data_IF_725489824540
#
_entry.id   IF_725489824540
#
_cell.length_a   1.000
_cell.length_b   1.000
_cell.length_c   1.000
_cell.angle_alpha   90.00
_cell.angle_beta   90.00
_cell.angle_gamma   90.00
#
_symmetry.space_group_name_H-M   'P 1'
#
loop_
_entity.id
_entity.type
_entity.pdbx_description
1 polymer ?
2 non-polymer ?
3 water ?
#
# COMPACT_ATOMS: atom_id res chain seq x y z
N UNK A 2 13.30 23.47 4.88
CA UNK A 2 14.00 22.25 4.39
C UNK A 2 15.20 22.61 3.52
N UNK A 3 16.28 21.83 3.63
CA UNK A 3 17.46 22.13 2.81
C UNK A 3 17.16 21.97 1.33
N UNK A 4 17.77 22.83 0.52
CA UNK A 4 17.57 22.78 -0.93
C UNK A 4 18.02 21.45 -1.51
N UNK A 5 19.02 20.84 -0.88
CA UNK A 5 19.51 19.56 -1.35
C UNK A 5 19.90 18.66 -0.18
N UNK A 6 19.84 17.34 -0.41
CA UNK A 6 20.18 16.35 0.60
C UNK A 6 20.85 15.16 -0.06
N UNK A 7 21.80 14.54 0.63
CA UNK A 7 22.51 13.38 0.11
C UNK A 7 22.98 12.57 1.31
N UNK A 8 22.24 11.52 1.65
CA UNK A 8 22.59 10.73 2.82
C UNK A 8 23.92 9.98 2.70
N UNK A 9 24.43 9.85 1.48
CA UNK A 9 25.72 9.18 1.32
C UNK A 9 26.80 9.99 2.03
N UNK A 10 26.64 11.31 2.03
CA UNK A 10 27.61 12.20 2.66
C UNK A 10 27.61 12.04 4.18
N UNK A 11 26.55 11.46 4.72
CA UNK A 11 26.45 11.27 6.17
C UNK A 11 26.78 9.83 6.54
N UNK A 12 27.32 9.09 5.58
CA UNK A 12 27.69 7.70 5.83
C UNK A 12 26.53 6.80 6.21
N UNK A 13 25.34 7.11 5.70
CA UNK A 13 24.15 6.31 6.01
C UNK A 13 23.72 5.35 4.91
N UNK A 14 24.50 5.26 3.84
CA UNK A 14 24.16 4.39 2.71
C UNK A 14 25.26 3.35 2.45
N UNK A 15 24.87 2.08 2.42
CA UNK A 15 25.81 0.99 2.17
C UNK A 15 26.13 0.93 0.68
N UNK A 16 27.06 0.07 0.30
CA UNK A 16 27.43 -0.05 -1.10
C UNK A 16 26.26 -0.55 -1.95
N UNK A 17 26.30 -0.25 -3.24
CA UNK A 17 25.26 -0.69 -4.16
C UNK A 17 25.35 -2.20 -4.28
N UNK A 18 24.20 -2.86 -4.32
CA UNK A 18 24.15 -4.31 -4.45
C UNK A 18 23.69 -4.70 -5.84
N UNK A 19 23.92 -5.96 -6.20
CA UNK A 19 23.54 -6.50 -7.51
C UNK A 19 22.55 -7.65 -7.28
N UNK A 20 21.29 -7.45 -7.71
CA UNK A 20 20.26 -8.47 -7.50
C UNK A 20 20.28 -9.67 -8.46
N UNK A 21 20.95 -9.53 -9.61
CA UNK A 21 21.00 -10.62 -10.56
C UNK A 21 19.63 -10.94 -11.15
N UNK A 22 19.42 -12.20 -11.50
CA UNK A 22 18.15 -12.59 -12.11
C UNK A 22 17.09 -13.01 -11.08
N UNK A 23 17.04 -12.28 -9.97
CA UNK A 23 16.06 -12.52 -8.91
C UNK A 23 15.42 -11.17 -8.61
N UNK A 24 14.10 -11.09 -8.74
CA UNK A 24 13.40 -9.84 -8.51
C UNK A 24 13.29 -9.47 -7.04
N UNK A 25 14.43 -9.29 -6.39
CA UNK A 25 14.48 -8.96 -4.97
C UNK A 25 14.68 -7.47 -4.70
N UNK A 26 14.45 -6.62 -5.69
CA UNK A 26 14.64 -5.20 -5.48
C UNK A 26 13.81 -4.67 -4.30
N UNK A 27 12.63 -5.24 -4.08
CA UNK A 27 11.79 -4.81 -2.97
C UNK A 27 12.53 -5.03 -1.65
N UNK A 28 13.23 -6.17 -1.54
CA UNK A 28 13.97 -6.49 -0.34
C UNK A 28 15.18 -5.57 -0.18
N UNK A 29 15.87 -5.26 -1.29
CA UNK A 29 17.04 -4.38 -1.22
C UNK A 29 16.60 -2.98 -0.81
N UNK A 30 15.44 -2.56 -1.30
CA UNK A 30 14.90 -1.25 -0.96
C UNK A 30 14.61 -1.21 0.54
N UNK A 31 13.98 -2.26 1.04
CA UNK A 31 13.63 -2.36 2.45
C UNK A 31 14.85 -2.31 3.38
N UNK A 32 15.83 -3.19 3.13
CA UNK A 32 17.01 -3.20 4.00
C UNK A 32 17.76 -1.87 3.90
N UNK A 33 17.83 -1.31 2.70
CA UNK A 33 18.51 -0.04 2.52
C UNK A 33 17.97 1.05 3.42
N UNK A 34 16.65 1.11 3.55
CA UNK A 34 16.01 2.11 4.40
C UNK A 34 16.35 1.85 5.87
N UNK A 35 16.29 0.57 6.28
CA UNK A 35 16.59 0.23 7.66
C UNK A 35 18.06 0.45 7.97
N UNK A 36 18.92 0.24 6.98
CA UNK A 36 20.36 0.43 7.13
C UNK A 36 20.70 1.85 7.59
N UNK A 37 20.00 2.83 7.03
CA UNK A 37 20.23 4.23 7.39
C UNK A 37 19.79 4.49 8.83
N UNK A 38 18.63 3.96 9.20
CA UNK A 38 18.13 4.15 10.55
C UNK A 38 19.08 3.48 11.55
N UNK A 39 19.59 2.31 11.20
CA UNK A 39 20.52 1.59 12.07
C UNK A 39 21.76 2.46 12.32
N UNK A 40 22.24 3.11 11.27
CA UNK A 40 23.42 3.96 11.36
C UNK A 40 23.15 5.18 12.24
N UNK A 41 21.97 5.77 12.08
CA UNK A 41 21.61 6.94 12.87
C UNK A 41 21.49 6.61 14.35
N UNK A 42 20.97 5.42 14.65
CA UNK A 42 20.78 4.99 16.03
C UNK A 42 22.03 4.46 16.75
N UNK A 43 22.82 3.65 16.06
CA UNK A 43 24.00 3.04 16.66
C UNK A 43 25.35 3.59 16.19
N UNK A 44 25.37 4.36 15.12
CA UNK A 44 26.62 4.91 14.62
C UNK A 44 27.40 3.97 13.72
N UNK A 45 26.87 2.77 13.49
CA UNK A 45 27.53 1.78 12.65
C UNK A 45 26.78 1.54 11.33
N UNK A 46 27.50 1.56 10.22
CA UNK A 46 26.89 1.30 8.92
C UNK A 46 27.09 -0.18 8.64
N UNK A 47 25.99 -0.91 8.49
CA UNK A 47 26.04 -2.35 8.27
C UNK A 47 25.04 -2.80 7.21
N UNK A 48 25.49 -3.58 6.24
CA UNK A 48 24.57 -4.07 5.22
C UNK A 48 23.68 -5.13 5.86
N UNK A 49 22.40 -5.09 5.55
CA UNK A 49 21.45 -6.05 6.10
C UNK A 49 21.09 -7.11 5.05
N UNK A 50 20.59 -8.26 5.52
CA UNK A 50 20.27 -9.37 4.62
C UNK A 50 19.00 -9.28 3.80
N UNK A 51 19.15 -9.00 2.51
CA UNK A 51 18.00 -8.94 1.62
C UNK A 51 17.50 -10.37 1.43
N UNK A 52 18.43 -11.32 1.46
CA UNK A 52 18.09 -12.74 1.29
C UNK A 52 17.19 -13.20 2.44
N UNK A 53 17.46 -12.69 3.64
CA UNK A 53 16.67 -13.02 4.82
C UNK A 53 15.20 -12.70 4.51
N UNK A 54 14.96 -11.55 3.89
CA UNK A 54 13.61 -11.15 3.53
C UNK A 54 13.02 -12.03 2.41
N UNK A 55 13.85 -12.37 1.43
CA UNK A 55 13.41 -13.21 0.31
C UNK A 55 12.96 -14.60 0.78
N UNK A 56 13.73 -15.20 1.68
CA UNK A 56 13.43 -16.53 2.19
C UNK A 56 12.40 -16.58 3.31
N UNK A 57 12.32 -15.52 4.10
CA UNK A 57 11.42 -15.50 5.25
C UNK A 57 10.18 -14.61 5.20
N UNK A 58 10.26 -13.44 4.58
CA UNK A 58 9.10 -12.56 4.48
C UNK A 58 8.37 -13.02 3.23
N UNK A 59 7.69 -14.16 3.34
CA UNK A 59 7.01 -14.77 2.20
C UNK A 59 5.48 -14.68 2.14
N UNK A 60 4.82 -15.83 1.96
CA UNK A 60 3.38 -15.88 1.82
C UNK A 60 2.57 -15.10 2.85
N UNK A 61 2.90 -15.27 4.12
CA UNK A 61 2.17 -14.57 5.18
C UNK A 61 2.24 -13.07 5.00
N UNK A 62 3.22 -12.61 4.23
CA UNK A 62 3.38 -11.18 4.01
C UNK A 62 3.03 -10.75 2.60
N UNK A 63 2.41 -11.66 1.85
CA UNK A 63 2.03 -11.37 0.48
C UNK A 63 3.19 -11.19 -0.47
N UNK A 64 4.37 -11.68 -0.09
CA UNK A 64 5.55 -11.55 -0.95
C UNK A 64 5.85 -12.86 -1.66
N UNK A 65 6.54 -12.75 -2.80
CA UNK A 65 6.86 -13.91 -3.61
C UNK A 65 8.35 -14.04 -3.95
N UNK A 66 9.19 -13.77 -2.95
CA UNK A 66 10.63 -13.88 -3.15
C UNK A 66 11.19 -13.27 -4.41
N UNK A 67 11.81 -14.10 -5.25
CA UNK A 67 12.40 -13.62 -6.49
C UNK A 67 11.37 -13.18 -7.51
N UNK A 68 10.09 -13.34 -7.16
CA UNK A 68 9.03 -12.94 -8.05
C UNK A 68 8.27 -11.70 -7.57
N UNK A 69 8.91 -10.90 -6.72
CA UNK A 69 8.29 -9.67 -6.24
C UNK A 69 7.81 -9.63 -4.80
N UNK A 70 7.76 -8.42 -4.23
CA UNK A 70 7.33 -8.24 -2.85
C UNK A 70 7.05 -6.79 -2.49
N UNK A 71 6.58 -6.55 -1.28
CA UNK A 71 6.28 -5.21 -0.79
C UNK A 71 7.30 -4.75 0.25
N UNK A 72 7.67 -3.48 0.22
CA UNK A 72 8.62 -2.95 1.18
C UNK A 72 7.97 -2.83 2.56
N UNK A 73 6.70 -2.44 2.58
CA UNK A 73 5.97 -2.29 3.84
C UNK A 73 5.79 -3.61 4.58
N UNK A 74 5.39 -4.65 3.86
CA UNK A 74 5.16 -5.95 4.49
C UNK A 74 6.50 -6.53 4.93
N UNK A 75 7.57 -6.14 4.24
CA UNK A 75 8.89 -6.60 4.60
C UNK A 75 9.22 -5.98 5.95
N UNK A 76 8.88 -4.70 6.12
CA UNK A 76 9.14 -4.02 7.40
C UNK A 76 8.36 -4.71 8.51
N UNK A 77 7.11 -5.06 8.24
CA UNK A 77 6.30 -5.71 9.28
C UNK A 77 6.89 -7.05 9.68
N UNK A 78 7.46 -7.77 8.71
CA UNK A 78 8.09 -9.06 9.00
C UNK A 78 9.23 -8.85 10.00
N UNK A 79 10.03 -7.81 9.77
CA UNK A 79 11.15 -7.53 10.67
C UNK A 79 10.62 -7.24 12.07
N UNK A 80 9.51 -6.52 12.16
CA UNK A 80 8.90 -6.20 13.45
C UNK A 80 8.41 -7.49 14.11
N UNK A 81 7.56 -8.24 13.38
CA UNK A 81 7.01 -9.50 13.86
C UNK A 81 8.10 -10.50 14.26
N UNK A 82 9.16 -10.54 13.46
CA UNK A 82 10.28 -11.46 13.67
C UNK A 82 11.24 -11.01 14.76
N UNK A 83 11.12 -9.74 15.16
CA UNK A 83 11.98 -9.18 16.19
C UNK A 83 13.44 -9.03 15.74
N UNK A 84 13.65 -8.96 14.43
CA UNK A 84 15.00 -8.80 13.93
C UNK A 84 15.25 -9.21 12.50
N UNK A 85 16.42 -8.85 11.99
CA UNK A 85 16.83 -9.21 10.65
C UNK A 85 18.33 -9.43 10.71
N UNK A 86 18.82 -10.46 10.03
CA UNK A 86 20.25 -10.78 10.04
C UNK A 86 21.07 -9.87 9.15
N UNK A 87 22.38 -9.85 9.38
CA UNK A 87 23.29 -9.04 8.60
C UNK A 87 23.50 -9.73 7.25
N UNK A 88 23.89 -8.96 6.26
CA UNK A 88 24.14 -9.50 4.92
C UNK A 88 25.27 -10.52 5.01
N UNK A 89 26.31 -10.19 5.77
CA UNK A 89 27.46 -11.08 5.94
C UNK A 89 27.09 -12.46 6.47
N UNK A 90 26.16 -12.50 7.42
CA UNK A 90 25.75 -13.78 8.03
C UNK A 90 24.72 -14.56 7.22
N UNK A 91 23.99 -13.87 6.37
CA UNK A 91 22.95 -14.50 5.56
C UNK A 91 23.09 -13.89 4.16
N UNK A 92 24.15 -14.28 3.42
CA UNK A 92 24.46 -13.78 2.07
C UNK A 92 23.41 -13.98 0.98
N UNK A 93 23.43 -13.06 0.02
CA UNK A 93 22.50 -13.05 -1.11
C UNK A 93 22.87 -14.07 -2.19
N UNK A 94 21.91 -14.92 -2.56
CA UNK A 94 22.15 -15.97 -3.56
C UNK A 94 21.35 -15.83 -4.84
N UNK A 95 20.51 -14.80 -4.91
CA UNK A 95 19.69 -14.56 -6.09
C UNK A 95 18.75 -15.72 -6.41
N UNK A 96 18.22 -16.36 -5.37
CA UNK A 96 17.25 -17.45 -5.55
C UNK A 96 16.43 -17.68 -4.29
N UNK A 97 15.27 -18.29 -4.46
CA UNK A 97 14.37 -18.58 -3.35
C UNK A 97 14.93 -19.75 -2.53
N UNK A 98 15.12 -19.52 -1.24
CA UNK A 98 15.65 -20.55 -0.35
C UNK A 98 14.76 -20.72 0.87
N UNK A 99 15.04 -21.75 1.67
CA UNK A 99 14.27 -21.99 2.88
C UNK A 99 14.69 -20.93 3.87
N UNK A 100 13.76 -20.49 4.74
CA UNK A 100 14.09 -19.46 5.73
C UNK A 100 15.16 -19.93 6.70
N UNK A 101 16.26 -19.21 6.76
CA UNK A 101 17.37 -19.58 7.63
C UNK A 101 17.70 -18.55 8.71
N UNK A 102 16.72 -17.74 9.09
CA UNK A 102 16.94 -16.72 10.10
C UNK A 102 17.43 -17.33 11.43
N UNK A 103 18.35 -16.63 12.07
CA UNK A 103 18.91 -17.05 13.35
C UNK A 103 19.21 -15.75 14.12
N UNK A 104 18.58 -15.58 15.27
CA UNK A 104 18.78 -14.34 16.04
C UNK A 104 20.22 -14.10 16.48
N UNK A 105 21.07 -15.13 16.45
CA UNK A 105 22.46 -14.91 16.87
C UNK A 105 23.21 -14.03 15.85
N UNK A 106 22.64 -13.88 14.66
CA UNK A 106 23.26 -13.05 13.63
C UNK A 106 22.47 -11.78 13.38
N UNK A 107 21.51 -11.50 14.25
CA UNK A 107 20.68 -10.30 14.13
C UNK A 107 21.56 -9.04 14.16
N UNK A 108 21.31 -8.13 13.22
CA UNK A 108 22.08 -6.90 13.15
C UNK A 108 21.21 -5.65 13.28
N UNK A 109 19.89 -5.82 13.24
CA UNK A 109 18.98 -4.69 13.35
C UNK A 109 17.57 -5.12 13.75
N UNK A 110 16.78 -4.17 14.21
CA UNK A 110 15.39 -4.40 14.57
C UNK A 110 14.55 -3.25 14.02
N UNK A 111 13.24 -3.41 14.10
CA UNK A 111 12.31 -2.39 13.61
C UNK A 111 11.11 -2.36 14.55
N UNK A 112 10.68 -1.15 14.93
CA UNK A 112 9.55 -1.02 15.83
C UNK A 112 8.29 -0.57 15.11
N UNK A 113 8.44 0.06 13.95
CA UNK A 113 7.31 0.55 13.19
C UNK A 113 7.74 1.03 11.82
N UNK A 114 6.76 1.31 10.96
CA UNK A 114 7.04 1.86 9.65
C UNK A 114 5.93 2.86 9.31
N UNK A 115 6.21 3.78 8.39
CA UNK A 115 5.26 4.80 8.00
C UNK A 115 5.12 4.87 6.49
N UNK A 116 3.87 4.96 6.03
CA UNK A 116 3.59 5.05 4.61
C UNK A 116 3.15 6.49 4.34
N UNK A 117 3.82 7.14 3.39
CA UNK A 117 3.51 8.53 3.05
C UNK A 117 2.30 8.62 2.12
N UNK A 118 1.61 9.77 2.13
CA UNK A 118 0.44 9.96 1.27
C UNK A 118 0.81 9.87 -0.21
N UNK A 119 -0.09 9.27 -0.99
CA UNK A 119 0.12 9.06 -2.41
C UNK A 119 0.46 10.29 -3.24
N UNK A 120 1.54 10.17 -4.03
CA UNK A 120 1.98 11.22 -4.94
C UNK A 120 2.42 12.59 -4.45
N UNK A 121 2.50 12.79 -3.13
CA UNK A 121 2.90 14.07 -2.57
C UNK A 121 4.43 14.19 -2.52
N UNK A 122 5.01 14.83 -3.53
CA UNK A 122 6.46 14.97 -3.57
C UNK A 122 7.01 15.92 -2.53
N UNK A 123 6.17 16.85 -2.06
CA UNK A 123 6.59 17.79 -1.03
C UNK A 123 6.70 17.05 0.30
N UNK A 124 5.78 16.10 0.53
CA UNK A 124 5.81 15.31 1.76
C UNK A 124 7.01 14.38 1.73
N UNK A 125 7.30 13.82 0.57
CA UNK A 125 8.43 12.91 0.42
C UNK A 125 9.73 13.68 0.67
N UNK A 126 9.77 14.92 0.21
CA UNK A 126 10.94 15.77 0.38
C UNK A 126 11.21 15.98 1.87
N UNK A 127 10.16 16.27 2.62
CA UNK A 127 10.30 16.48 4.06
C UNK A 127 10.80 15.22 4.76
N UNK A 128 10.29 14.06 4.34
CA UNK A 128 10.70 12.79 4.94
C UNK A 128 12.17 12.49 4.70
N UNK A 129 12.62 12.68 3.46
CA UNK A 129 14.02 12.41 3.12
C UNK A 129 14.94 13.33 3.91
N UNK A 130 14.49 14.58 4.11
CA UNK A 130 15.29 15.54 4.85
C UNK A 130 15.28 15.34 6.36
N UNK A 131 14.12 15.07 6.94
CA UNK A 131 14.02 14.91 8.39
C UNK A 131 14.08 13.51 8.98
N UNK A 132 13.79 12.48 8.18
CA UNK A 132 13.80 11.12 8.69
C UNK A 132 14.95 10.25 8.18
N UNK A 133 15.18 10.29 6.87
CA UNK A 133 16.25 9.51 6.27
C UNK A 133 15.83 8.95 4.93
N UNK A 134 16.62 8.05 4.31
CA UNK A 134 16.27 7.46 3.01
C UNK A 134 14.89 6.81 3.09
N UNK A 135 14.13 6.92 2.00
CA UNK A 135 12.77 6.38 1.94
C UNK A 135 12.58 5.36 0.84
N UNK A 136 11.98 4.22 1.18
CA UNK A 136 11.72 3.18 0.19
C UNK A 136 10.57 3.61 -0.70
N UNK A 137 10.72 3.43 -2.01
CA UNK A 137 9.68 3.80 -2.96
C UNK A 137 9.65 2.82 -4.12
N UNK A 138 8.59 2.90 -4.91
CA UNK A 138 8.47 2.06 -6.08
C UNK A 138 8.47 2.99 -7.28
N UNK A 139 9.00 2.53 -8.41
CA UNK A 139 9.02 3.35 -9.62
C UNK A 139 8.70 2.49 -10.83
N UNK A 140 8.27 3.14 -11.91
CA UNK A 140 7.97 2.45 -13.16
C UNK A 140 9.31 2.35 -13.88
N UNK A 141 9.92 1.17 -13.85
CA UNK A 141 11.20 0.96 -14.49
C UNK A 141 11.12 0.01 -15.69
N UNK A 142 9.98 -0.02 -16.36
CA UNK A 142 9.77 -0.91 -17.49
C UNK A 142 10.22 -0.37 -18.85
N UNK A 143 10.49 0.92 -18.93
CA UNK A 143 10.86 1.54 -20.21
C UNK A 143 12.33 1.40 -20.59
N UNK A 144 12.59 1.08 -21.87
CA UNK A 144 13.95 0.90 -22.41
C UNK A 144 14.95 1.96 -21.98
N UNK A 145 14.50 3.22 -21.89
CA UNK A 145 15.39 4.31 -21.50
C UNK A 145 15.94 4.18 -20.07
N UNK A 146 15.19 3.52 -19.19
CA UNK A 146 15.65 3.36 -17.81
C UNK A 146 16.91 2.51 -17.76
N UNK A 147 16.89 1.38 -18.45
CA UNK A 147 18.04 0.48 -18.48
C UNK A 147 19.30 1.15 -19.02
N UNK A 148 19.10 2.07 -19.95
CA UNK A 148 20.19 2.79 -20.62
C UNK A 148 20.63 4.10 -20.00
N UNK A 149 20.01 4.50 -18.88
CA UNK A 149 20.37 5.76 -18.24
C UNK A 149 21.85 5.81 -17.83
N UNK A 150 22.50 6.93 -18.10
CA UNK A 150 23.91 7.08 -17.74
C UNK A 150 24.21 8.34 -16.93
N UNK A 151 23.54 9.45 -17.23
CA UNK A 151 23.79 10.68 -16.50
C UNK A 151 22.68 11.71 -16.65
N UNK A 152 22.85 12.86 -15.98
CA UNK A 152 21.86 13.90 -16.05
C UNK A 152 20.65 13.56 -15.22
N UNK A 153 19.50 14.16 -15.54
CA UNK A 153 18.27 13.89 -14.80
C UNK A 153 17.34 13.10 -15.72
N UNK A 154 16.92 11.93 -15.25
CA UNK A 154 16.06 11.04 -16.01
C UNK A 154 14.62 11.52 -16.14
N UNK A 155 14.18 11.75 -17.36
CA UNK A 155 12.80 12.16 -17.62
C UNK A 155 12.33 11.37 -18.83
N UNK A 156 11.28 10.57 -18.64
CA UNK A 156 10.73 9.75 -19.71
C UNK A 156 9.24 10.01 -19.92
N UNK A 157 8.89 10.61 -21.07
CA UNK A 157 7.50 10.92 -21.40
C UNK A 157 6.56 9.73 -21.31
N UNK A 158 7.09 8.53 -21.57
CA UNK A 158 6.27 7.32 -21.53
C UNK A 158 6.11 6.71 -20.14
N UNK A 159 6.76 7.29 -19.13
CA UNK A 159 6.63 6.75 -17.78
C UNK A 159 5.20 6.84 -17.27
N UNK A 160 4.85 5.94 -16.36
CA UNK A 160 3.51 5.93 -15.78
C UNK A 160 3.62 5.89 -14.27
N UNK A 161 2.48 5.91 -13.59
CA UNK A 161 2.47 5.83 -12.14
C UNK A 161 2.22 4.38 -11.69
N UNK A 162 2.37 3.44 -12.62
CA UNK A 162 2.21 2.02 -12.30
C UNK A 162 3.59 1.51 -11.93
N UNK A 163 3.88 1.46 -10.63
CA UNK A 163 5.20 1.03 -10.17
C UNK A 163 5.42 -0.47 -10.21
N UNK A 164 6.66 -0.86 -10.48
CA UNK A 164 6.99 -2.29 -10.55
C UNK A 164 8.42 -2.57 -10.10
N UNK A 165 9.12 -1.56 -9.60
CA UNK A 165 10.51 -1.74 -9.18
C UNK A 165 10.82 -1.03 -7.86
N UNK A 166 11.26 -1.78 -6.87
CA UNK A 166 11.57 -1.18 -5.58
C UNK A 166 12.95 -0.54 -5.51
N UNK A 167 13.01 0.71 -5.08
CA UNK A 167 14.29 1.40 -4.97
C UNK A 167 14.35 2.26 -3.71
N UNK A 168 15.46 2.98 -3.55
CA UNK A 168 15.62 3.82 -2.36
C UNK A 168 16.01 5.25 -2.67
N UNK A 169 15.22 6.19 -2.16
CA UNK A 169 15.52 7.60 -2.38
C UNK A 169 16.47 7.99 -1.25
N UNK A 170 17.71 8.33 -1.60
CA UNK A 170 18.70 8.70 -0.60
C UNK A 170 19.02 10.20 -0.60
N UNK A 171 18.27 10.97 -1.38
CA UNK A 171 18.50 12.39 -1.44
C UNK A 171 17.75 13.08 -2.55
N UNK A 172 18.01 14.37 -2.73
CA UNK A 172 17.35 15.15 -3.75
C UNK A 172 18.17 16.43 -3.98
N UNK A 173 17.88 17.13 -5.06
CA UNK A 173 18.62 18.35 -5.35
C UNK A 173 18.25 18.94 -6.70
N UNK A 174 19.17 19.69 -7.28
CA UNK A 174 18.92 20.32 -8.57
C UNK A 174 20.21 20.30 -9.39
N UNK A 175 20.10 19.85 -10.63
CA UNK A 175 21.26 19.78 -11.52
C UNK A 175 20.95 20.54 -12.81
N UNK A 176 21.68 21.61 -13.04
CA UNK A 176 21.51 22.44 -14.23
C UNK A 176 20.06 22.85 -14.48
N UNK A 177 19.38 23.27 -13.42
CA UNK A 177 18.00 23.70 -13.55
C UNK A 177 16.94 22.62 -13.49
N UNK A 178 17.35 21.36 -13.32
CA UNK A 178 16.40 20.26 -13.24
C UNK A 178 16.40 19.63 -11.86
N UNK A 179 15.24 19.68 -11.19
CA UNK A 179 15.12 19.09 -9.86
C UNK A 179 15.08 17.58 -10.00
N UNK A 180 15.69 16.88 -9.04
CA UNK A 180 15.73 15.42 -9.11
C UNK A 180 15.72 14.74 -7.74
N UNK A 181 15.43 13.45 -7.76
CA UNK A 181 15.44 12.60 -6.58
C UNK A 181 16.67 11.71 -6.79
N UNK A 182 17.50 11.55 -5.77
CA UNK A 182 18.69 10.71 -5.89
C UNK A 182 18.27 9.30 -5.47
N UNK A 183 18.27 8.38 -6.43
CA UNK A 183 17.82 7.00 -6.18
C UNK A 183 18.91 5.92 -6.23
N UNK A 184 18.94 5.08 -5.21
CA UNK A 184 19.88 3.97 -5.14
C UNK A 184 19.17 2.75 -5.72
N UNK A 185 19.73 2.20 -6.80
CA UNK A 185 19.15 1.02 -7.45
C UNK A 185 19.91 -0.22 -6.99
N UNK A 186 19.44 -1.40 -7.36
CA UNK A 186 20.12 -2.62 -6.98
C UNK A 186 20.49 -3.50 -8.19
N UNK A 187 21.02 -2.85 -9.22
CA UNK A 187 21.46 -3.55 -10.43
C UNK A 187 22.96 -3.42 -10.57
N UNK A 188 23.66 -3.32 -9.43
CA UNK A 188 25.10 -3.20 -9.45
C UNK A 188 25.65 -1.84 -9.78
N UNK A 189 26.97 -1.71 -9.70
CA UNK A 189 27.68 -0.46 -9.98
C UNK A 189 27.69 -0.08 -11.46
N UNK A 190 27.41 -1.04 -12.35
CA UNK A 190 27.42 -0.74 -13.78
C UNK A 190 26.20 0.04 -14.25
N UNK A 191 25.13 -0.01 -13.48
CA UNK A 191 23.92 0.71 -13.85
C UNK A 191 24.03 2.21 -13.54
N UNK A 192 23.61 3.03 -14.50
CA UNK A 192 23.62 4.48 -14.32
C UNK A 192 24.89 5.04 -13.73
N UNK A 193 24.75 5.95 -12.77
CA UNK A 193 25.92 6.55 -12.14
C UNK A 193 26.36 5.77 -10.92
N UNK A 194 27.20 4.77 -11.16
CA UNK A 194 27.73 3.94 -10.09
C UNK A 194 26.60 3.30 -9.28
N UNK A 195 25.55 2.89 -9.97
CA UNK A 195 24.42 2.24 -9.31
C UNK A 195 23.28 3.17 -8.97
N UNK A 196 23.49 4.47 -9.16
CA UNK A 196 22.47 5.47 -8.86
C UNK A 196 21.84 6.10 -10.09
N UNK A 197 20.66 6.67 -9.90
CA UNK A 197 19.96 7.36 -10.97
C UNK A 197 19.21 8.58 -10.43
N UNK A 198 19.41 9.72 -11.08
CA UNK A 198 18.75 10.95 -10.70
C UNK A 198 17.46 11.01 -11.50
N UNK A 199 16.33 10.90 -10.81
CA UNK A 199 15.02 10.92 -11.48
C UNK A 199 14.31 12.26 -11.27
N UNK A 200 13.64 12.72 -12.32
CA UNK A 200 12.92 14.00 -12.29
C UNK A 200 12.02 14.16 -11.07
N UNK A 201 12.16 15.32 -10.43
CA UNK A 201 11.40 15.66 -9.22
C UNK A 201 10.49 16.86 -9.50
N UNK A 202 9.29 16.82 -8.93
CA UNK A 202 8.29 17.88 -9.10
C UNK A 202 7.83 17.97 -10.55
N UNK A 203 7.81 16.83 -11.22
CA UNK A 203 7.38 16.73 -12.60
C UNK A 203 6.18 15.79 -12.68
N UNK A 204 5.16 16.07 -11.88
CA UNK A 204 3.96 15.27 -11.87
C UNK A 204 4.13 13.83 -11.40
N UNK A 205 4.84 13.64 -10.29
CA UNK A 205 5.05 12.31 -9.74
C UNK A 205 5.55 11.40 -10.86
N UNK A 206 6.64 11.84 -11.49
CA UNK A 206 7.25 11.14 -12.61
C UNK A 206 7.61 9.68 -12.29
N UNK A 207 7.14 8.77 -13.13
CA UNK A 207 7.37 7.34 -12.97
C UNK A 207 6.82 6.82 -11.64
N UNK A 208 5.94 7.61 -11.03
CA UNK A 208 5.32 7.22 -9.76
C UNK A 208 6.26 7.14 -8.56
N UNK A 209 7.38 7.86 -8.62
CA UNK A 209 8.35 7.83 -7.54
C UNK A 209 7.78 8.19 -6.16
N UNK A 210 6.73 9.02 -6.13
CA UNK A 210 6.13 9.40 -4.85
C UNK A 210 4.81 8.66 -4.59
N UNK A 211 4.50 7.68 -5.45
CA UNK A 211 3.26 6.91 -5.31
C UNK A 211 3.14 6.13 -3.99
N UNK A 212 4.14 5.30 -3.70
CA UNK A 212 4.11 4.49 -2.48
C UNK A 212 5.40 4.54 -1.67
N UNK A 213 5.66 5.66 -0.98
CA UNK A 213 6.88 5.80 -0.17
C UNK A 213 6.64 5.34 1.25
N UNK A 214 7.69 4.76 1.86
CA UNK A 214 7.58 4.31 3.25
C UNK A 214 8.97 4.25 3.86
N UNK A 215 9.05 4.39 5.19
CA UNK A 215 10.32 4.30 5.87
C UNK A 215 10.12 3.68 7.25
N UNK A 216 11.11 2.89 7.72
CA UNK A 216 11.03 2.24 9.02
C UNK A 216 11.74 3.05 10.10
N UNK A 217 11.49 2.69 11.36
CA UNK A 217 12.14 3.35 12.47
C UNK A 217 12.56 2.29 13.48
N UNK A 218 13.60 2.60 14.24
CA UNK A 218 14.12 1.68 15.24
C UNK A 218 13.81 2.23 16.62
N UNK B 1 -10.38 -1.09 26.69
CA UNK B 1 -11.23 -2.27 26.37
C UNK B 1 -12.16 -1.97 25.20
N UNK B 2 -12.28 -2.93 24.29
CA UNK B 2 -13.13 -2.76 23.12
C UNK B 2 -14.41 -3.58 23.24
N UNK B 3 -15.47 -3.15 22.55
CA UNK B 3 -16.75 -3.89 22.59
C UNK B 3 -16.57 -5.26 21.95
N UNK B 4 -17.30 -6.25 22.44
CA UNK B 4 -17.23 -7.61 21.91
C UNK B 4 -17.75 -7.70 20.49
N UNK B 5 -18.72 -6.87 20.15
CA UNK B 5 -19.30 -6.85 18.81
C UNK B 5 -19.61 -5.42 18.38
N UNK B 6 -19.54 -5.17 17.08
CA UNK B 6 -19.84 -3.87 16.50
C UNK B 6 -20.52 -4.06 15.14
N UNK B 7 -21.50 -3.22 14.83
CA UNK B 7 -22.20 -3.27 13.55
C UNK B 7 -22.59 -1.84 13.20
N UNK B 8 -21.83 -1.21 12.33
CA UNK B 8 -22.10 0.17 11.93
C UNK B 8 -23.44 0.40 11.24
N UNK B 9 -24.08 -0.68 10.81
CA UNK B 9 -25.37 -0.52 10.16
C UNK B 9 -26.38 -0.06 11.23
N UNK B 10 -26.17 -0.47 12.47
CA UNK B 10 -27.06 -0.08 13.56
C UNK B 10 -26.93 1.40 13.86
N UNK B 11 -25.80 1.99 13.49
CA UNK B 11 -25.55 3.40 13.75
C UNK B 11 -25.94 4.29 12.57
N UNK B 12 -26.57 3.70 11.56
CA UNK B 12 -27.00 4.44 10.39
C UNK B 12 -25.89 5.02 9.53
N UNK B 13 -24.75 4.35 9.48
CA UNK B 13 -23.60 4.82 8.70
C UNK B 13 -23.27 3.96 7.48
N UNK B 14 -24.19 3.10 7.07
CA UNK B 14 -23.94 2.24 5.93
C UNK B 14 -25.09 2.29 4.92
N UNK B 15 -24.77 2.61 3.66
CA UNK B 15 -25.78 2.70 2.61
C UNK B 15 -26.18 1.33 2.09
N UNK B 16 -27.14 1.31 1.15
CA UNK B 16 -27.59 0.05 0.58
C UNK B 16 -26.46 -0.63 -0.19
N UNK B 17 -26.56 -1.94 -0.33
CA UNK B 17 -25.55 -2.71 -1.05
C UNK B 17 -25.65 -2.39 -2.54
N UNK B 18 -24.50 -2.24 -3.19
CA UNK B 18 -24.46 -1.92 -4.61
C UNK B 18 -24.08 -3.18 -5.41
N UNK B 19 -24.28 -3.11 -6.73
CA UNK B 19 -23.98 -4.20 -7.64
C UNK B 19 -23.01 -3.74 -8.73
N UNK B 20 -21.77 -4.21 -8.66
CA UNK B 20 -20.74 -3.79 -9.62
C UNK B 20 -20.83 -4.39 -11.02
N UNK B 21 -21.55 -5.50 -11.15
CA UNK B 21 -21.70 -6.12 -12.45
C UNK B 21 -20.40 -6.69 -13.01
N UNK B 22 -20.23 -6.57 -14.33
CA UNK B 22 -19.04 -7.09 -15.02
C UNK B 22 -17.81 -6.21 -14.88
N UNK B 23 -17.95 -5.11 -14.15
CA UNK B 23 -16.84 -4.18 -13.96
C UNK B 23 -16.15 -4.42 -12.61
N UNK B 24 -14.83 -4.52 -12.64
CA UNK B 24 -14.06 -4.76 -11.43
C UNK B 24 -13.81 -3.49 -10.65
N UNK B 25 -14.90 -2.88 -10.17
CA UNK B 25 -14.83 -1.63 -9.42
C UNK B 25 -14.99 -1.84 -7.91
N UNK B 26 -14.77 -3.06 -7.44
CA UNK B 26 -14.90 -3.35 -6.01
C UNK B 26 -14.11 -2.37 -5.16
N UNK B 27 -12.93 -1.98 -5.65
CA UNK B 27 -12.06 -1.03 -4.95
C UNK B 27 -12.74 0.33 -4.78
N UNK B 28 -13.44 0.77 -5.82
CA UNK B 28 -14.13 2.05 -5.78
C UNK B 28 -15.28 1.99 -4.79
N UNK B 29 -16.07 0.91 -4.83
CA UNK B 29 -17.18 0.78 -3.90
C UNK B 29 -16.67 0.71 -2.46
N UNK B 30 -15.55 0.04 -2.26
CA UNK B 30 -14.96 -0.07 -0.93
C UNK B 30 -14.59 1.32 -0.43
N UNK B 31 -13.96 2.10 -1.29
CA UNK B 31 -13.53 3.46 -0.95
C UNK B 31 -14.69 4.38 -0.60
N UNK B 32 -15.73 4.40 -1.45
CA UNK B 32 -16.86 5.28 -1.19
C UNK B 32 -17.60 4.84 0.08
N UNK B 33 -17.66 3.54 0.29
CA UNK B 33 -18.35 3.02 1.48
C UNK B 33 -17.71 3.56 2.75
N UNK B 34 -16.38 3.57 2.80
CA UNK B 34 -15.68 4.07 3.97
C UNK B 34 -15.97 5.54 4.19
N UNK B 35 -15.92 6.33 3.12
CA UNK B 35 -16.16 7.77 3.22
C UNK B 35 -17.62 8.08 3.56
N UNK B 36 -18.54 7.26 3.07
CA UNK B 36 -19.97 7.46 3.35
C UNK B 36 -20.24 7.44 4.85
N UNK B 37 -19.55 6.56 5.57
CA UNK B 37 -19.74 6.49 7.02
C UNK B 37 -19.20 7.74 7.69
N UNK B 38 -18.04 8.23 7.23
CA UNK B 38 -17.46 9.43 7.80
C UNK B 38 -18.32 10.65 7.47
N UNK B 39 -18.93 10.65 6.28
CA UNK B 39 -19.79 11.76 5.90
C UNK B 39 -20.98 11.80 6.88
N UNK B 40 -21.57 10.64 7.13
CA UNK B 40 -22.70 10.52 8.04
C UNK B 40 -22.34 11.04 9.42
N UNK B 41 -21.19 10.61 9.93
CA UNK B 41 -20.72 11.02 11.25
C UNK B 41 -20.50 12.52 11.38
N UNK B 42 -20.08 13.15 10.28
CA UNK B 42 -19.81 14.58 10.31
C UNK B 42 -21.03 15.46 10.06
N UNK B 43 -21.86 15.08 9.09
CA UNK B 43 -23.03 15.89 8.75
C UNK B 43 -24.38 15.35 9.17
N UNK B 44 -24.44 14.07 9.50
CA UNK B 44 -25.71 13.48 9.90
C UNK B 44 -26.49 12.99 8.70
N UNK B 45 -25.92 13.15 7.51
CA UNK B 45 -26.58 12.73 6.28
C UNK B 45 -25.95 11.45 5.74
N UNK B 46 -26.79 10.48 5.37
CA UNK B 46 -26.30 9.22 4.80
C UNK B 46 -26.55 9.30 3.29
N UNK B 47 -25.48 9.44 2.51
CA UNK B 47 -25.61 9.55 1.06
C UNK B 47 -24.66 8.62 0.31
N UNK B 48 -25.19 7.85 -0.64
CA UNK B 48 -24.31 6.97 -1.41
C UNK B 48 -23.44 7.88 -2.26
N UNK B 49 -22.13 7.61 -2.29
CA UNK B 49 -21.23 8.43 -3.08
C UNK B 49 -20.93 7.77 -4.44
N UNK B 50 -20.42 8.56 -5.39
CA UNK B 50 -20.18 8.07 -6.74
C UNK B 50 -18.97 7.17 -6.97
N UNK B 51 -19.22 5.87 -7.08
CA UNK B 51 -18.16 4.91 -7.36
C UNK B 51 -17.69 5.11 -8.81
N UNK B 52 -18.62 5.48 -9.68
CA UNK B 52 -18.29 5.71 -11.09
C UNK B 52 -17.30 6.87 -11.21
N UNK B 53 -17.47 7.85 -10.35
CA UNK B 53 -16.60 9.03 -10.31
C UNK B 53 -15.15 8.59 -10.12
N UNK B 54 -14.94 7.60 -9.26
CA UNK B 54 -13.61 7.09 -9.00
C UNK B 54 -13.09 6.27 -10.19
N UNK B 55 -13.97 5.45 -10.75
CA UNK B 55 -13.62 4.61 -11.88
C UNK B 55 -13.15 5.45 -13.08
N UNK B 56 -13.89 6.53 -13.36
CA UNK B 56 -13.57 7.39 -14.49
C UNK B 56 -12.50 8.45 -14.25
N UNK B 57 -12.32 8.88 -13.00
CA UNK B 57 -11.37 9.94 -12.71
C UNK B 57 -10.13 9.57 -11.89
N UNK B 58 -10.24 8.60 -11.00
CA UNK B 58 -9.07 8.17 -10.22
C UNK B 58 -8.44 7.09 -11.07
N UNK B 59 -7.76 7.51 -12.13
CA UNK B 59 -7.16 6.60 -13.09
C UNK B 59 -5.63 6.44 -13.09
N UNK B 60 -5.02 6.44 -14.27
CA UNK B 60 -3.57 6.28 -14.41
C UNK B 60 -2.72 7.06 -13.41
N UNK B 61 -3.03 8.34 -13.23
CA UNK B 61 -2.25 9.17 -12.29
C UNK B 61 -2.26 8.59 -10.88
N UNK B 62 -3.24 7.76 -10.58
CA UNK B 62 -3.34 7.13 -9.26
C UNK B 62 -3.08 5.62 -9.30
N UNK B 63 -2.46 5.17 -10.39
CA UNK B 63 -2.14 3.76 -10.54
C UNK B 63 -3.32 2.83 -10.64
N UNK B 64 -4.48 3.37 -10.97
CA UNK B 64 -5.69 2.55 -11.08
C UNK B 64 -6.06 2.23 -12.52
N UNK B 65 -6.86 1.19 -12.70
CA UNK B 65 -7.27 0.75 -14.03
C UNK B 65 -8.78 0.58 -14.18
N UNK B 66 -9.55 1.42 -13.51
CA UNK B 66 -11.01 1.35 -13.61
C UNK B 66 -11.62 -0.03 -13.42
N UNK B 67 -12.33 -0.51 -14.44
CA UNK B 67 -12.95 -1.83 -14.37
C UNK B 67 -11.94 -2.98 -14.28
N UNK B 68 -10.64 -2.64 -14.37
CA UNK B 68 -9.62 -3.66 -14.27
C UNK B 68 -8.87 -3.61 -12.94
N UNK B 69 -9.42 -2.90 -11.96
CA UNK B 69 -8.76 -2.86 -10.65
C UNK B 69 -8.21 -1.53 -10.19
N UNK B 70 -8.06 -1.40 -8.87
CA UNK B 70 -7.54 -0.16 -8.32
C UNK B 70 -7.26 -0.24 -6.83
N UNK B 71 -6.72 0.84 -6.28
CA UNK B 71 -6.38 0.92 -4.86
C UNK B 71 -7.35 1.83 -4.10
N UNK B 72 -7.77 1.40 -2.92
CA UNK B 72 -8.68 2.21 -2.11
C UNK B 72 -7.92 3.43 -1.60
N UNK B 73 -6.66 3.25 -1.24
CA UNK B 73 -5.86 4.37 -0.73
C UNK B 73 -5.65 5.45 -1.78
N UNK B 74 -5.39 5.06 -3.03
CA UNK B 74 -5.17 6.06 -4.06
C UNK B 74 -6.51 6.70 -4.45
N UNK B 75 -7.60 5.99 -4.19
CA UNK B 75 -8.92 6.52 -4.47
C UNK B 75 -9.14 7.68 -3.49
N UNK B 76 -8.78 7.48 -2.22
CA UNK B 76 -8.93 8.53 -1.22
C UNK B 76 -8.07 9.76 -1.58
N UNK B 77 -6.83 9.52 -1.99
CA UNK B 77 -5.95 10.63 -2.34
C UNK B 77 -6.52 11.43 -3.50
N UNK B 78 -7.15 10.75 -4.45
CA UNK B 78 -7.77 11.42 -5.57
C UNK B 78 -8.83 12.38 -5.05
N UNK B 79 -9.70 11.89 -4.16
CA UNK B 79 -10.77 12.71 -3.59
C UNK B 79 -10.17 13.94 -2.91
N UNK B 80 -9.04 13.74 -2.23
CA UNK B 80 -8.35 14.84 -1.55
C UNK B 80 -7.82 15.86 -2.56
N UNK B 81 -7.03 15.39 -3.52
CA UNK B 81 -6.46 16.25 -4.56
C UNK B 81 -7.55 16.97 -5.36
N UNK B 82 -8.62 16.25 -5.66
CA UNK B 82 -9.75 16.76 -6.45
C UNK B 82 -10.64 17.72 -5.66
N UNK B 83 -10.49 17.70 -4.35
CA UNK B 83 -11.28 18.54 -3.46
C UNK B 83 -12.75 18.17 -3.48
N UNK B 84 -13.02 16.88 -3.64
CA UNK B 84 -14.41 16.42 -3.65
C UNK B 84 -14.72 15.21 -4.51
N UNK B 85 -15.88 14.63 -4.27
CA UNK B 85 -16.39 13.48 -5.03
C UNK B 85 -17.89 13.71 -5.14
N UNK B 86 -18.45 13.41 -6.30
CA UNK B 86 -19.88 13.61 -6.53
C UNK B 86 -20.74 12.53 -5.89
N UNK B 87 -22.02 12.84 -5.73
CA UNK B 87 -22.97 11.90 -5.15
C UNK B 87 -23.26 10.84 -6.21
N UNK B 88 -23.68 9.66 -5.77
CA UNK B 88 -24.00 8.58 -6.70
C UNK B 88 -25.20 9.02 -7.56
N UNK B 89 -26.13 9.73 -6.94
CA UNK B 89 -27.33 10.21 -7.63
C UNK B 89 -26.99 11.07 -8.86
N UNK B 90 -26.01 11.96 -8.71
CA UNK B 90 -25.63 12.84 -9.80
C UNK B 90 -24.68 12.22 -10.81
N UNK B 91 -23.95 11.18 -10.38
CA UNK B 91 -22.97 10.51 -11.23
C UNK B 91 -23.18 9.00 -11.03
N UNK B 92 -24.27 8.44 -11.58
CA UNK B 92 -24.62 7.02 -11.47
C UNK B 92 -23.60 6.01 -12.01
N UNK B 93 -23.65 4.80 -11.46
CA UNK B 93 -22.73 3.72 -11.85
C UNK B 93 -23.20 3.05 -13.14
N UNK B 94 -22.28 2.95 -14.10
CA UNK B 94 -22.59 2.34 -15.41
C UNK B 94 -21.87 1.01 -15.66
N UNK B 95 -21.09 0.55 -14.69
CA UNK B 95 -20.38 -0.71 -14.84
C UNK B 95 -19.46 -0.74 -16.07
N UNK B 96 -18.85 0.39 -16.38
CA UNK B 96 -17.92 0.46 -17.51
C UNK B 96 -17.04 1.69 -17.40
N UNK B 97 -15.86 1.64 -18.01
CA UNK B 97 -14.93 2.75 -17.98
C UNK B 97 -15.45 3.91 -18.83
N UNK B 98 -15.41 5.12 -18.26
CA UNK B 98 -15.88 6.31 -18.96
C UNK B 98 -14.88 7.45 -18.79
N UNK B 99 -14.99 8.46 -19.64
CA UNK B 99 -14.12 9.62 -19.54
C UNK B 99 -14.56 10.33 -18.27
N UNK B 100 -13.62 10.95 -17.55
CA UNK B 100 -13.95 11.64 -16.32
C UNK B 100 -15.01 12.71 -16.53
N UNK B 101 -16.09 12.62 -15.75
CA UNK B 101 -17.18 13.59 -15.85
C UNK B 101 -17.45 14.31 -14.54
N UNK B 102 -16.44 14.40 -13.67
CA UNK B 102 -16.60 15.09 -12.40
C UNK B 102 -17.00 16.55 -12.57
N UNK B 103 -17.86 17.03 -11.69
CA UNK B 103 -18.29 18.41 -11.69
C UNK B 103 -18.44 18.81 -10.23
N UNK B 104 -17.80 19.92 -9.84
CA UNK B 104 -17.87 20.38 -8.46
C UNK B 104 -19.28 20.75 -8.02
N UNK B 105 -20.17 21.06 -8.98
CA UNK B 105 -21.53 21.44 -8.61
C UNK B 105 -22.33 20.26 -8.06
N UNK B 106 -21.80 19.05 -8.24
CA UNK B 106 -22.45 17.84 -7.76
C UNK B 106 -21.70 17.21 -6.57
N UNK B 107 -20.74 17.95 -6.02
CA UNK B 107 -19.96 17.45 -4.89
C UNK B 107 -20.84 17.06 -3.71
N UNK B 108 -20.60 15.87 -3.15
CA UNK B 108 -21.39 15.42 -2.00
C UNK B 108 -20.51 15.12 -0.78
N UNK B 109 -19.20 15.14 -0.98
CA UNK B 109 -18.28 14.87 0.11
C UNK B 109 -16.85 15.29 -0.21
N UNK B 110 -16.04 15.44 0.84
CA UNK B 110 -14.64 15.81 0.71
C UNK B 110 -13.84 14.89 1.63
N UNK B 111 -12.53 14.88 1.45
CA UNK B 111 -11.64 14.06 2.27
C UNK B 111 -10.41 14.90 2.58
N UNK B 112 -9.93 14.83 3.82
CA UNK B 112 -8.76 15.60 4.21
C UNK B 112 -7.51 14.75 4.31
N UNK B 113 -7.69 13.44 4.52
CA UNK B 113 -6.58 12.53 4.65
C UNK B 113 -7.08 11.10 4.84
N UNK B 114 -6.16 10.15 4.84
CA UNK B 114 -6.52 8.76 5.06
C UNK B 114 -5.42 8.08 5.87
N UNK B 115 -5.73 6.94 6.47
CA UNK B 115 -4.77 6.22 7.28
C UNK B 115 -4.69 4.75 6.88
N UNK B 116 -3.47 4.24 6.82
CA UNK B 116 -3.25 2.84 6.46
C UNK B 116 -2.80 2.13 7.75
N UNK B 117 -3.51 1.07 8.13
CA UNK B 117 -3.17 0.32 9.34
C UNK B 117 -1.98 -0.60 9.09
N UNK B 118 -1.24 -0.96 10.16
CA UNK B 118 -0.09 -1.85 10.03
C UNK B 118 -0.47 -3.21 9.47
N UNK B 119 0.37 -3.73 8.60
CA UNK B 119 0.13 -5.01 7.95
C UNK B 119 -0.18 -6.21 8.85
N UNK B 120 -1.30 -6.85 8.56
CA UNK B 120 -1.72 -8.05 9.27
C UNK B 120 -2.11 -8.00 10.74
N UNK B 121 -2.30 -6.81 11.31
CA UNK B 121 -2.67 -6.74 12.72
C UNK B 121 -4.18 -6.69 12.91
N UNK B 122 -4.78 -7.84 13.22
CA UNK B 122 -6.22 -7.90 13.41
C UNK B 122 -6.70 -7.18 14.67
N UNK B 123 -5.82 -7.07 15.67
CA UNK B 123 -6.15 -6.38 16.90
C UNK B 123 -6.27 -4.88 16.62
N UNK B 124 -5.37 -4.37 15.78
CA UNK B 124 -5.39 -2.95 15.44
C UNK B 124 -6.61 -2.65 14.57
N UNK B 125 -6.98 -3.60 13.72
CA UNK B 125 -8.14 -3.44 12.84
C UNK B 125 -9.41 -3.39 13.69
N UNK B 126 -9.47 -4.25 14.70
CA UNK B 126 -10.63 -4.30 15.58
C UNK B 126 -10.83 -2.93 16.23
N UNK B 127 -9.74 -2.34 16.72
CA UNK B 127 -9.82 -1.04 17.37
C UNK B 127 -10.31 0.06 16.42
N UNK B 128 -9.80 0.06 15.19
CA UNK B 128 -10.19 1.07 14.21
C UNK B 128 -11.68 0.94 13.87
N UNK B 129 -12.16 -0.28 13.71
CA UNK B 129 -13.57 -0.51 13.38
C UNK B 129 -14.46 -0.06 14.54
N UNK B 130 -14.01 -0.34 15.76
CA UNK B 130 -14.77 0.05 16.93
C UNK B 130 -14.77 1.56 17.17
N UNK B 131 -13.62 2.19 17.01
CA UNK B 131 -13.50 3.63 17.29
C UNK B 131 -13.50 4.65 16.16
N UNK B 132 -13.18 4.26 14.94
CA UNK B 132 -13.12 5.22 13.84
C UNK B 132 -14.28 5.10 12.85
N UNK B 133 -14.62 3.87 12.49
CA UNK B 133 -15.70 3.62 11.55
C UNK B 133 -15.37 2.46 10.65
N UNK B 134 -16.16 2.23 9.59
CA UNK B 134 -15.90 1.12 8.67
C UNK B 134 -14.52 1.31 8.02
N UNK B 135 -13.82 0.20 7.82
CA UNK B 135 -12.47 0.24 7.25
C UNK B 135 -12.38 -0.49 5.91
N UNK B 136 -11.76 0.14 4.92
CA UNK B 136 -11.59 -0.49 3.61
C UNK B 136 -10.49 -1.54 3.72
N UNK B 137 -10.70 -2.70 3.10
CA UNK B 137 -9.71 -3.76 3.14
C UNK B 137 -9.70 -4.56 1.85
N UNK B 138 -8.59 -5.26 1.62
CA UNK B 138 -8.46 -6.10 0.45
C UNK B 138 -8.47 -7.54 0.96
N UNK B 139 -9.06 -8.45 0.20
CA UNK B 139 -9.10 -9.85 0.60
C UNK B 139 -8.83 -10.75 -0.59
N UNK B 140 -8.43 -11.99 -0.31
CA UNK B 140 -8.19 -12.97 -1.36
C UNK B 140 -9.55 -13.62 -1.61
N UNK B 141 -10.17 -13.28 -2.74
CA UNK B 141 -11.46 -13.84 -3.09
C UNK B 141 -11.34 -14.74 -4.33
N UNK B 142 -10.11 -15.16 -4.62
CA UNK B 142 -9.84 -16.03 -5.77
C UNK B 142 -10.16 -17.50 -5.50
N UNK B 143 -11.27 -17.78 -4.84
CA UNK B 143 -11.63 -19.15 -4.55
C UNK B 143 -13.13 -19.35 -4.75
N UNK B 144 -13.52 -20.49 -5.33
CA UNK B 144 -14.93 -20.81 -5.58
C UNK B 144 -15.82 -20.63 -4.34
N UNK B 145 -15.30 -21.05 -3.19
CA UNK B 145 -16.06 -20.95 -1.94
C UNK B 145 -16.54 -19.54 -1.66
N UNK B 146 -15.74 -18.54 -2.03
CA UNK B 146 -16.12 -17.14 -1.80
C UNK B 146 -17.34 -16.82 -2.67
N UNK B 147 -17.30 -17.23 -3.93
CA UNK B 147 -18.40 -17.00 -4.86
C UNK B 147 -19.66 -17.76 -4.42
N UNK B 148 -19.47 -18.94 -3.83
CA UNK B 148 -20.57 -19.78 -3.39
C UNK B 148 -21.07 -19.51 -1.98
N UNK B 149 -20.40 -18.60 -1.27
CA UNK B 149 -20.79 -18.28 0.10
C UNK B 149 -22.27 -17.92 0.25
N UNK B 150 -22.93 -18.53 1.23
CA UNK B 150 -24.34 -18.28 1.48
C UNK B 150 -24.64 -17.73 2.88
N UNK B 151 -24.04 -18.32 3.91
CA UNK B 151 -24.28 -17.87 5.28
C UNK B 151 -23.26 -18.45 6.26
N UNK B 152 -23.29 -17.93 7.49
CA UNK B 152 -22.37 -18.40 8.52
C UNK B 152 -21.02 -17.71 8.43
N UNK B 153 -20.03 -18.22 9.17
CA UNK B 153 -18.70 -17.63 9.16
C UNK B 153 -17.86 -18.30 8.08
N UNK B 154 -17.40 -17.49 7.12
CA UNK B 154 -16.60 -17.97 6.00
C UNK B 154 -15.17 -18.32 6.38
N UNK B 155 -14.75 -19.53 6.04
CA UNK B 155 -13.38 -19.98 6.28
C UNK B 155 -12.96 -20.87 5.11
N UNK B 156 -11.85 -20.50 4.47
CA UNK B 156 -11.34 -21.23 3.31
C UNK B 156 -9.89 -21.69 3.54
N UNK B 157 -9.70 -23.01 3.70
CA UNK B 157 -8.37 -23.59 3.93
C UNK B 157 -7.31 -23.11 2.94
N UNK B 158 -7.71 -22.92 1.68
CA UNK B 158 -6.78 -22.49 0.65
C UNK B 158 -6.59 -20.98 0.50
N UNK B 159 -7.16 -20.18 1.39
CA UNK B 159 -6.99 -18.72 1.28
C UNK B 159 -5.55 -18.31 1.52
N UNK B 160 -5.16 -17.18 0.93
CA UNK B 160 -3.80 -16.66 1.06
C UNK B 160 -3.87 -15.20 1.52
N UNK B 161 -2.71 -14.59 1.71
CA UNK B 161 -2.65 -13.19 2.11
C UNK B 161 -2.45 -12.29 0.89
N UNK B 162 -2.60 -12.88 -0.30
CA UNK B 162 -2.48 -12.14 -1.55
C UNK B 162 -3.87 -11.62 -1.90
N UNK B 163 -4.13 -10.36 -1.56
CA UNK B 163 -5.45 -9.76 -1.79
C UNK B 163 -5.69 -9.33 -3.25
N UNK B 164 -6.95 -9.36 -3.66
CA UNK B 164 -7.29 -8.99 -5.04
C UNK B 164 -8.74 -8.52 -5.17
N UNK B 165 -9.42 -8.35 -4.04
CA UNK B 165 -10.82 -7.94 -4.03
C UNK B 165 -11.05 -6.90 -2.93
N UNK B 166 -11.51 -5.70 -3.30
CA UNK B 166 -11.73 -4.66 -2.32
C UNK B 166 -13.12 -4.72 -1.70
N UNK B 167 -13.18 -4.67 -0.37
CA UNK B 167 -14.45 -4.71 0.36
C UNK B 167 -14.42 -3.77 1.57
N UNK B 168 -15.51 -3.74 2.31
CA UNK B 168 -15.62 -2.87 3.48
C UNK B 168 -15.99 -3.60 4.76
N UNK B 169 -15.17 -3.44 5.80
CA UNK B 169 -15.47 -4.06 7.08
C UNK B 169 -16.35 -3.08 7.85
N UNK B 170 -17.62 -3.44 8.04
CA UNK B 170 -18.54 -2.57 8.76
C UNK B 170 -18.84 -3.05 10.17
N UNK B 171 -18.06 -4.01 10.66
CA UNK B 171 -18.28 -4.52 12.00
C UNK B 171 -17.56 -5.82 12.29
N UNK B 172 -17.84 -6.38 13.47
CA UNK B 172 -17.24 -7.64 13.88
C UNK B 172 -18.03 -8.27 15.03
N UNK B 173 -17.80 -9.54 15.27
CA UNK B 173 -18.52 -10.22 16.34
C UNK B 173 -18.19 -11.70 16.37
N UNK B 174 -19.15 -12.50 16.86
CA UNK B 174 -18.93 -13.94 16.92
C UNK B 174 -20.25 -14.68 16.76
N UNK B 175 -20.19 -15.83 16.10
CA UNK B 175 -21.36 -16.65 15.90
C UNK B 175 -21.14 -17.95 16.65
N UNK B 176 -21.77 -18.07 17.82
CA UNK B 176 -21.63 -19.27 18.63
C UNK B 176 -20.15 -19.56 18.90
N UNK B 177 -19.38 -18.52 19.20
CA UNK B 177 -17.97 -18.71 19.46
C UNK B 177 -17.05 -18.33 18.31
N UNK B 178 -17.41 -18.72 17.09
CA UNK B 178 -16.60 -18.41 15.92
C UNK B 178 -16.58 -16.92 15.63
N UNK B 179 -15.42 -16.29 15.82
CA UNK B 179 -15.25 -14.86 15.60
C UNK B 179 -15.22 -14.51 14.11
N UNK B 180 -15.78 -13.36 13.76
CA UNK B 180 -15.83 -12.96 12.36
C UNK B 180 -15.74 -11.46 12.16
N UNK B 181 -15.50 -11.06 10.90
CA UNK B 181 -15.46 -9.67 10.49
C UNK B 181 -16.74 -9.50 9.66
N UNK B 182 -17.49 -8.43 9.88
CA UNK B 182 -18.71 -8.22 9.11
C UNK B 182 -18.32 -7.42 7.87
N UNK B 183 -18.42 -8.05 6.71
CA UNK B 183 -18.01 -7.41 5.46
C UNK B 183 -19.10 -7.08 4.44
N UNK B 184 -19.13 -5.82 4.01
CA UNK B 184 -20.07 -5.37 3.00
C UNK B 184 -19.37 -5.53 1.65
N UNK B 185 -19.96 -6.31 0.76
CA UNK B 185 -19.40 -6.56 -0.57
C UNK B 185 -20.17 -5.72 -1.56
N UNK B 186 -19.74 -5.70 -2.83
CA UNK B 186 -20.43 -4.93 -3.84
C UNK B 186 -20.87 -5.81 -5.02
N UNK B 187 -21.42 -6.98 -4.68
CA UNK B 187 -21.89 -7.92 -5.68
C UNK B 187 -23.42 -8.02 -5.66
N UNK B 188 -24.07 -6.96 -5.21
CA UNK B 188 -25.53 -6.96 -5.17
C UNK B 188 -26.18 -7.60 -3.95
N UNK B 189 -27.48 -7.39 -3.84
CA UNK B 189 -28.29 -7.89 -2.72
C UNK B 189 -28.38 -9.41 -2.61
N UNK B 190 -28.21 -10.11 -3.72
CA UNK B 190 -28.32 -11.56 -3.71
C UNK B 190 -27.08 -12.34 -3.32
N UNK B 191 -25.97 -11.66 -3.13
CA UNK B 191 -24.75 -12.36 -2.75
C UNK B 191 -24.69 -12.61 -1.24
N UNK B 192 -24.31 -13.84 -0.87
CA UNK B 192 -24.19 -14.20 0.53
C UNK B 192 -25.35 -13.78 1.41
N UNK B 193 -25.04 -13.19 2.55
CA UNK B 193 -26.08 -12.74 3.47
C UNK B 193 -26.61 -11.38 3.04
N UNK B 194 -27.43 -11.40 2.01
CA UNK B 194 -28.06 -10.21 1.45
C UNK B 194 -27.05 -9.09 1.18
N UNK B 195 -25.96 -9.47 0.53
CA UNK B 195 -24.91 -8.53 0.17
C UNK B 195 -23.69 -8.53 1.08
N UNK B 196 -23.82 -9.18 2.24
CA UNK B 196 -22.74 -9.24 3.21
C UNK B 196 -22.13 -10.63 3.37
N UNK B 197 -20.93 -10.67 3.94
CA UNK B 197 -20.25 -11.92 4.21
C UNK B 197 -19.49 -11.79 5.51
N UNK B 198 -19.63 -12.79 6.37
CA UNK B 198 -18.93 -12.79 7.65
C UNK B 198 -17.69 -13.66 7.48
N UNK B 199 -16.53 -13.03 7.52
CA UNK B 199 -15.26 -13.72 7.33
C UNK B 199 -14.52 -13.98 8.64
N UNK B 200 -13.90 -15.16 8.72
CA UNK B 200 -13.15 -15.58 9.91
C UNK B 200 -12.21 -14.52 10.45
N UNK B 201 -12.33 -14.26 11.74
CA UNK B 201 -11.50 -13.26 12.43
C UNK B 201 -10.56 -13.94 13.42
N UNK B 202 -9.39 -13.34 13.63
CA UNK B 202 -8.38 -13.88 14.53
C UNK B 202 -8.01 -15.32 14.18
N UNK B 203 -7.93 -15.58 12.89
CA UNK B 203 -7.57 -16.90 12.36
C UNK B 203 -6.36 -16.73 11.44
N UNK B 204 -5.31 -16.13 11.97
CA UNK B 204 -4.10 -15.93 11.20
C UNK B 204 -4.28 -15.04 9.98
N UNK B 205 -4.94 -13.90 10.14
CA UNK B 205 -5.17 -12.96 9.05
C UNK B 205 -5.73 -13.70 7.83
N UNK B 206 -6.82 -14.41 8.06
CA UNK B 206 -7.50 -15.21 7.05
C UNK B 206 -7.88 -14.45 5.79
N UNK B 207 -7.42 -14.96 4.66
CA UNK B 207 -7.67 -14.36 3.35
C UNK B 207 -7.06 -12.95 3.26
N UNK B 208 -6.12 -12.65 4.15
CA UNK B 208 -5.45 -11.36 4.14
C UNK B 208 -6.34 -10.15 4.45
N UNK B 209 -7.43 -10.37 5.19
CA UNK B 209 -8.35 -9.28 5.50
C UNK B 209 -7.73 -8.11 6.25
N UNK B 210 -6.69 -8.36 7.05
CA UNK B 210 -6.03 -7.29 7.79
C UNK B 210 -4.69 -6.92 7.13
N UNK B 211 -4.48 -7.38 5.91
CA UNK B 211 -3.23 -7.09 5.20
C UNK B 211 -3.08 -5.61 4.85
N UNK B 212 -4.06 -5.04 4.18
CA UNK B 212 -3.97 -3.62 3.81
C UNK B 212 -5.24 -2.84 4.12
N UNK B 213 -5.47 -2.54 5.40
CA UNK B 213 -6.67 -1.80 5.80
C UNK B 213 -6.41 -0.30 5.75
N UNK B 214 -7.44 0.47 5.43
CA UNK B 214 -7.31 1.92 5.38
C UNK B 214 -8.67 2.60 5.54
N UNK B 215 -8.67 3.78 6.14
CA UNK B 215 -9.90 4.54 6.32
C UNK B 215 -9.61 6.03 6.13
N UNK B 216 -10.59 6.77 5.61
CA UNK B 216 -10.45 8.20 5.38
C UNK B 216 -11.09 9.01 6.50
N UNK B 217 -10.88 10.32 6.46
CA UNK B 217 -11.47 11.22 7.44
C UNK B 217 -11.81 12.51 6.71
N UNK B 218 -12.77 13.26 7.24
CA UNK B 218 -13.18 14.52 6.61
C UNK B 218 -12.67 15.71 7.43
X LIG C 1 3.60 -2.30 -5.77
X LIG C 1 4.51 -2.32 -4.67
X LIG C 1 4.24 -1.55 -3.51
X LIG C 1 3.07 -0.76 -3.44
X LIG C 1 2.15 -0.75 -4.52
X LIG C 1 2.42 -1.51 -5.68
X LIG C 1 5.80 -3.16 -4.72
X LIG C 1 8.35 -3.87 -6.17
X LIG C 1 7.84 -5.03 -7.07
X LIG C 1 8.90 -6.02 -7.17
X LIG C 1 7.02 -2.63 -5.99
X LIG C 1 6.63 -5.66 -6.57
X LIG C 1 7.62 -1.45 -5.49
X LIG C 1 6.40 -2.33 -7.27
X LIG C 1 9.51 -6.16 -8.40
X LIG C 1 9.23 -6.70 -6.21
X LIG C 1 10.60 -7.09 -8.77
X LIG C 1 10.04 -8.38 -9.18
X LIG C 1 5.96 -6.56 -7.38
X LIG C 1 4.91 -7.31 -6.86
X LIG C 1 6.26 -6.70 -8.56
X LIG C 1 4.19 -8.36 -7.66
X LIG C 1 3.86 -9.65 -6.84
X LIG C 1 3.28 -9.34 -5.55
X LIG C 1 4.16 -8.52 -4.76
X LIG C 1 4.40 -7.13 -5.46
X LIG C 1 3.89 -3.05 -6.90
X LIG C 1 3.00 -3.94 -7.58
X LIG C 1 3.69 -4.64 -8.55
X LIG C 1 2.09 -3.24 -8.18
X LIG C 1 9.58 -9.39 -9.51
X LIG D 1 -3.59 -4.33 -4.02
X LIG D 1 -4.69 -3.65 -3.41
X LIG D 1 -4.60 -3.19 -2.09
X LIG D 1 -3.41 -3.38 -1.35
X LIG D 1 -2.31 -4.04 -1.94
X LIG D 1 -2.39 -4.52 -3.26
X LIG D 1 -6.00 -3.41 -4.19
X LIG D 1 -8.63 -4.56 -5.10
X LIG D 1 -8.20 -5.05 -6.52
X LIG D 1 -9.31 -4.85 -7.42
X LIG D 1 -7.23 -4.74 -3.96
X LIG D 1 -7.04 -4.37 -7.03
X LIG D 1 -7.74 -4.59 -2.65
X LIG D 1 -6.62 -6.07 -4.04
X LIG D 1 -9.98 -5.98 -7.88
X LIG D 1 -9.63 -3.74 -7.79
X LIG D 1 -11.12 -6.04 -8.83
X LIG D 1 -10.63 -6.13 -10.21
X LIG D 1 -6.37 -4.93 -8.11
X LIG D 1 -5.31 -4.24 -8.70
X LIG D 1 -6.71 -6.02 -8.55
X LIG D 1 -4.59 -4.79 -9.90
X LIG D 1 -4.22 -3.66 -10.94
X LIG D 1 -3.59 -2.53 -10.32
X LIG D 1 -4.47 -1.93 -9.33
X LIG D 1 -4.79 -2.94 -8.18
X LIG D 1 -3.69 -4.78 -5.34
X LIG D 1 -3.37 -6.11 -5.86
X LIG D 1 -4.49 -6.72 -6.38
X LIG D 1 -2.93 -6.88 -4.91
X LIG D 1 -10.24 -6.20 -11.30
#
# INVERSE_FOLDING_TARGET
ILPDSVDWREKGCVTEVKYQGSCGACWAFSAVGALEAQLKLKTGKLVSLSAQNLVDCSTEKYGNKGCNGGFMTTAFQYIIDNKGIDSDASYPYKAMDQKCQYDSKYRAATCSKYTELPYGREDVLKEAVANKGPVSVGVDARHPSFFLYRSGVYYEPSCTQNVNHGVLVVGYGDLNGKEYWLVKNSWGHNFGEEGYIRMARNKGNHCGIASFPSYPEIGHHHHHH
ILPDSVDWREKGCVTEVKYQGSCGACWAFSAVGALEAQLKLKTGKLVSLSAQNLVDCSTEKYGNKGCNGGFMTTAFQYIIDNKGIDSDASYPYKAMDQKCQYDSKYRAATCSKYTELPYGREDVLKEAVANKGPVSVGVDARHPSFFLYRSGVYYEPSCTQNVNHGVLVVGYGDLNGKEYWLVKNSWGHNFGEEGYIRMARNKGNHCGIASFPSYPEIGHHHHHH
MO9 C1 C2 C3 C4 C5 C6 C7 C9 C10 C12 S8 O11 O13 O14 N15 O16 C17 C18 C19 N20 O21 C22 C23 O24 C25 C26 O27 C28 F29 F30 N31
MO9 C1 C2 C3 C4 C5 C6 C7 C9 C10 C12 S8 O11 O13 O14 N15 O16 C17 C18 C19 N20 O21 C22 C23 O24 C25 C26 O27 C28 F29 F30 N31
#
